data_IF_560071991402
#
_entry.id   IF_560071991402
#
_cell.length_a   1.000
_cell.length_b   1.000
_cell.length_c   1.000
_cell.angle_alpha   90.00
_cell.angle_beta   90.00
_cell.angle_gamma   90.00
#
_symmetry.space_group_name_H-M   'P 1'
#
loop_
_entity.id
_entity.type
_entity.pdbx_description
1 polymer ?
#
# COMPACT_ATOMS: atom_id res chain seq x y z
N UNK A 1 -16.07 -8.06 5.00
CA UNK A 1 -15.19 -8.09 3.58
C UNK A 1 -13.73 -8.71 3.18
N UNK A 2 -13.18 -8.52 4.50
CA UNK A 2 -11.64 -9.71 4.09
C UNK A 2 -12.02 -11.00 4.06
N UNK A 3 -13.35 -11.63 4.29
CA UNK A 3 -13.19 -13.34 4.47
C UNK A 3 -13.46 -13.60 3.01
N UNK A 4 -14.14 -12.87 2.36
CA UNK A 4 -13.91 -12.82 0.74
C UNK A 4 -12.58 -13.01 -0.10
N UNK A 5 -11.96 -12.25 0.85
CA UNK A 5 -10.11 -12.33 0.03
C UNK A 5 -9.70 -13.23 0.86
N UNK A 6 -10.06 -14.16 1.60
CA UNK A 6 -9.13 -15.51 2.51
C UNK A 6 -9.16 -15.11 3.61
N UNK A 7 -9.39 -14.10 4.40
CA UNK A 7 -8.33 -12.88 5.53
C UNK A 7 -10.14 -12.73 6.69
N UNK A 8 -9.60 -13.71 7.79
CA UNK A 8 -10.14 -13.98 9.25
C UNK A 8 -9.51 -13.16 9.78
N UNK A 9 -9.66 -11.83 9.77
CA UNK A 9 -9.17 -10.97 10.91
C UNK A 9 -10.31 -10.07 11.34
N UNK A 10 -10.42 -9.80 12.45
CA UNK A 10 -11.42 -8.56 13.06
C UNK A 10 -10.85 -7.02 13.47
N UNK A 11 -11.17 -6.06 12.57
CA UNK A 11 -10.68 -4.73 12.82
C UNK A 11 -10.78 -4.87 14.47
N UNK A 12 -9.81 -3.58 14.93
CA UNK A 12 -9.85 -3.10 15.92
C UNK A 12 -11.00 -1.99 16.75
N UNK A 13 -10.80 -1.21 15.60
CA UNK A 13 -12.10 0.10 15.44
C UNK A 13 -11.97 -0.10 13.96
N UNK A 14 -13.26 1.03 13.22
CA UNK A 14 -13.46 1.05 12.30
C UNK A 14 -14.05 2.89 12.68
N UNK A 15 -13.42 3.60 11.49
CA UNK A 15 -14.02 4.98 11.16
C UNK A 15 -14.36 5.59 10.07
N UNK A 16 -15.53 6.64 9.86
CA UNK A 16 -15.62 7.41 8.36
C UNK A 16 -14.90 8.63 9.13
N UNK A 17 -14.03 8.82 7.82
CA UNK A 17 -13.46 10.04 7.42
C UNK A 17 -13.61 11.47 7.09
N UNK A 18 -13.60 12.54 7.56
CA UNK A 18 -14.55 13.99 7.12
C UNK A 18 -15.84 14.60 7.53
N UNK A 19 -16.19 15.74 6.58
CA UNK A 19 -17.52 15.99 6.90
C UNK A 19 -18.23 15.12 6.30
N UNK A 20 -19.79 14.73 6.75
CA UNK A 20 -20.98 14.17 5.75
C UNK A 20 -20.93 15.08 4.79
N UNK A 21 -21.58 14.51 3.42
CA UNK A 21 -21.61 14.96 2.28
C UNK A 21 -22.08 14.17 1.25
N UNK A 22 -22.87 14.23 0.19
CA UNK A 22 -23.64 13.49 -1.05
C UNK A 22 -22.24 12.26 -1.30
N UNK A 23 -21.08 12.52 -1.31
CA UNK A 23 -20.11 11.24 -1.74
C UNK A 23 -20.00 10.29 -0.68
N UNK A 24 -19.78 9.09 -0.82
CA UNK A 24 -19.24 8.47 0.01
C UNK A 24 -17.88 8.51 0.84
N UNK A 25 -17.97 8.58 2.43
CA UNK A 25 -17.35 8.58 3.07
C UNK A 25 -15.87 7.83 3.32
N UNK A 26 -14.24 8.34 3.24
CA UNK A 26 -13.61 7.21 3.08
C UNK A 26 -13.75 6.52 4.68
N UNK A 27 -13.41 5.70 4.77
CA UNK A 27 -13.25 4.84 6.11
C UNK A 27 -11.88 4.22 6.34
N UNK A 28 -11.40 4.57 7.63
CA UNK A 28 -10.07 4.29 8.50
C UNK A 28 -10.40 3.07 9.21
N UNK A 29 -9.62 2.34 8.62
CA UNK A 29 -9.86 0.32 10.05
C UNK A 29 -8.37 0.59 10.70
N UNK A 30 -8.32 0.10 11.81
CA UNK A 30 -7.27 -0.24 12.66
C UNK A 30 -7.36 -1.86 12.84
N UNK A 31 -6.34 -2.56 12.87
CA UNK A 31 -6.16 -3.63 12.93
C UNK A 31 -5.37 -3.81 13.95
N UNK A 32 -5.39 -5.63 14.50
CA UNK A 32 -4.36 -5.08 15.93
C UNK A 32 -3.26 -6.19 15.17
N UNK A 33 -2.88 -6.27 14.01
CA UNK A 33 -1.20 -6.74 14.02
C UNK A 33 -1.13 -5.98 12.67
N UNK A 34 0.30 -5.30 12.25
CA UNK A 34 0.96 -4.52 10.99
C UNK A 34 0.81 -5.79 9.75
N UNK A 35 1.18 -7.30 10.48
CA UNK A 35 0.84 -7.92 9.52
C UNK A 35 -0.35 -8.25 8.62
N UNK A 36 -1.19 -8.51 9.34
CA UNK A 36 -2.60 -8.59 8.86
C UNK A 36 -2.56 -7.68 7.54
N UNK A 37 -2.37 -5.81 8.16
CA UNK A 37 -2.27 -4.98 7.13
C UNK A 37 -1.70 -5.65 6.14
N UNK A 38 -0.87 -5.58 6.13
CA UNK A 38 0.50 -6.03 4.70
C UNK A 38 -0.42 -7.19 3.89
N UNK A 39 -0.98 -8.56 5.12
CA UNK A 39 -1.59 -9.65 3.59
C UNK A 39 -2.96 -8.93 3.27
N UNK A 40 -3.57 -8.15 3.95
CA UNK A 40 -5.09 -7.21 3.49
C UNK A 40 -4.54 -6.13 1.90
N UNK A 41 -3.17 -6.02 2.47
CA UNK A 41 -2.48 -5.13 1.16
C UNK A 41 -2.14 -5.39 -0.19
N UNK A 42 -1.48 -7.01 0.21
CA UNK A 42 -1.15 -7.75 -0.94
C UNK A 42 -1.61 -7.99 -1.43
N UNK A 43 -3.34 -8.79 -1.29
CA UNK A 43 -4.24 -9.72 -2.24
C UNK A 43 -5.59 -8.40 -2.22
N UNK A 44 -5.58 -7.16 -1.84
CA UNK A 44 -6.16 -6.51 -2.00
C UNK A 44 -7.30 -6.40 -3.64
N UNK A 45 -6.29 -7.06 -4.28
CA UNK A 45 -6.58 -6.44 -6.23
C UNK A 45 -7.41 -7.55 -6.13
N UNK A 46 -7.68 -8.97 -5.61
CA UNK A 46 -9.15 -9.76 -5.41
C UNK A 46 -9.70 -8.89 -5.28
N UNK A 47 -10.38 -7.77 -4.82
CA UNK A 47 -11.38 -7.36 -4.35
C UNK A 47 -12.05 -6.78 -5.86
N UNK A 48 -11.45 -6.52 -7.10
CA UNK A 48 -11.81 -6.14 -7.45
C UNK A 48 -12.55 -7.22 -8.95
N UNK A 49 -12.44 -8.97 -8.79
CA UNK A 49 -12.72 -9.79 -9.10
C UNK A 49 -14.18 -9.79 -8.74
N UNK A 50 -14.39 -9.09 -7.13
CA UNK A 50 -16.02 -9.44 -7.06
C UNK A 50 -17.17 -8.73 -7.38
N UNK A 51 -18.03 -8.59 -8.10
CA UNK A 51 -19.02 -7.37 -8.52
C UNK A 51 -19.35 -6.46 -7.21
N UNK A 52 -19.80 -7.31 -6.19
CA UNK A 52 -19.94 -6.13 -5.04
C UNK A 52 -18.68 -5.47 -4.28
N UNK A 53 -17.44 -5.58 -5.47
CA UNK A 53 -16.17 -4.75 -4.55
C UNK A 53 -15.50 -3.88 -5.47
N UNK A 54 -16.23 -4.24 -6.94
CA UNK A 54 -15.38 -4.09 -8.10
C UNK A 54 -15.13 -1.93 -7.97
N UNK A 55 -15.37 -1.55 -7.31
CA UNK A 55 -15.18 -0.17 -7.14
C UNK A 55 -14.47 0.22 -6.16
N UNK A 56 -14.12 -0.31 -5.05
CA UNK A 56 -13.34 -0.70 -3.69
C UNK A 56 -11.93 -0.15 -3.67
N UNK A 57 -11.34 0.44 -3.19
CA UNK A 57 -9.92 0.76 -3.12
C UNK A 57 -9.49 0.44 -1.60
N UNK A 58 -8.79 -0.05 -1.94
CA UNK A 58 -7.93 -0.37 -0.08
C UNK A 58 -6.40 -0.20 -0.28
N UNK A 59 -5.74 1.35 0.54
CA UNK A 59 -4.84 1.59 0.84
C UNK A 59 -4.32 1.73 1.93
N UNK A 60 -2.64 1.74 2.05
CA UNK A 60 -2.52 2.37 3.24
C UNK A 60 -2.59 3.89 4.09
N UNK A 61 -2.80 3.81 5.26
CA UNK A 61 -3.19 5.15 5.64
C UNK A 61 -1.41 6.09 5.60
N UNK A 62 -1.39 6.58 4.72
CA UNK A 62 -0.31 7.45 4.91
C UNK A 62 -0.67 9.39 4.94
N UNK A 63 1.06 9.89 5.79
CA UNK A 63 0.90 11.31 5.73
C UNK A 63 0.91 11.62 4.02
N UNK A 64 0.61 13.23 3.96
CA UNK A 64 0.52 13.98 2.46
C UNK A 64 2.13 13.34 2.37
N UNK A 65 3.09 13.97 3.22
CA UNK A 65 4.74 13.79 3.15
C UNK A 65 5.07 12.55 2.60
N UNK A 66 4.96 11.37 3.81
CA UNK A 66 4.75 9.98 2.95
C UNK A 66 4.25 9.68 1.40
N UNK A 67 3.16 10.07 1.23
CA UNK A 67 2.74 9.91 -0.44
C UNK A 67 3.63 11.07 -1.44
N UNK A 68 4.23 12.09 -0.66
CA UNK A 68 4.93 12.95 -1.79
C UNK A 68 6.42 11.97 -2.05
N UNK A 69 6.68 11.90 -1.07
CA UNK A 69 7.96 10.73 -0.96
C UNK A 69 7.84 9.48 -1.68
N UNK A 70 6.62 8.76 -1.62
CA UNK A 70 6.91 7.67 -2.21
C UNK A 70 6.77 8.05 -3.65
N UNK A 71 6.04 8.71 -3.96
CA UNK A 71 5.52 9.33 -5.52
C UNK A 71 6.88 10.06 -6.07
N UNK A 72 7.95 10.46 -5.35
CA UNK A 72 9.24 10.66 -5.75
C UNK A 72 10.11 10.00 -6.29
N UNK A 73 10.25 8.70 -5.04
CA UNK A 73 10.75 7.64 -5.47
C UNK A 73 10.72 6.89 -6.96
N UNK A 74 9.18 6.66 -6.70
CA UNK A 74 8.81 5.77 -8.03
C UNK A 74 8.52 6.35 -9.31
N UNK A 75 8.52 7.98 -9.45
CA UNK A 75 9.12 8.72 -10.20
C UNK A 75 10.56 8.45 -11.00
N UNK A 76 11.62 8.69 -10.15
CA UNK A 76 12.80 8.38 -10.18
C UNK A 76 13.05 7.07 -10.61
N UNK A 77 12.89 6.10 -10.46
CA UNK A 77 12.72 4.96 -10.74
C UNK A 77 12.47 4.34 -11.76
N UNK A 78 10.93 4.81 -12.65
CA UNK A 78 11.34 5.14 -13.56
C UNK A 78 11.44 5.39 -14.57
N UNK A 79 12.20 6.74 -14.58
CA UNK A 79 13.02 7.57 -15.26
C UNK A 79 14.39 6.54 -15.36
N UNK A 80 14.88 5.76 -14.39
CA UNK A 80 16.23 5.44 -14.59
C UNK A 80 15.66 3.87 -15.32
N UNK A 81 15.05 3.03 -14.99
CA UNK A 81 14.32 2.20 -15.75
C UNK A 81 14.01 2.39 -17.48
N UNK A 82 13.92 3.81 -17.62
CA UNK A 82 13.38 3.96 -18.84
C UNK A 82 15.21 4.05 -19.47
N UNK A 83 15.54 4.71 -18.97
CA UNK A 83 17.24 5.06 -19.44
C UNK A 83 18.13 3.74 -19.28
N UNK A 84 17.43 2.42 -18.95
CA UNK A 84 18.32 1.25 -19.16
C UNK A 84 18.75 1.13 -18.14
N UNK A 85 18.54 1.18 -16.89
CA UNK A 85 18.97 0.40 -15.60
C UNK A 85 17.95 -0.02 -15.36
N UNK A 86 18.80 -1.99 -15.25
CA UNK A 86 18.18 -3.32 -15.36
C UNK A 86 17.96 -3.30 -13.29
N UNK A 87 17.47 -4.31 -12.74
CA UNK A 87 17.67 -4.48 -11.21
C UNK A 87 17.50 -3.93 -10.29
N UNK A 88 16.96 -2.26 -10.76
CA UNK A 88 16.62 -1.58 -9.31
C UNK A 88 14.91 -1.94 -9.02
N UNK A 89 15.02 -1.61 -7.47
CA UNK A 89 13.81 -1.62 -7.18
C UNK A 89 13.17 -0.95 -5.50
N UNK A 90 12.58 -0.26 -5.57
CA UNK A 90 12.08 0.18 -4.57
C UNK A 90 12.29 -0.67 -3.28
N UNK A 91 12.95 -0.88 -2.23
CA UNK A 91 13.40 -1.40 -0.74
C UNK A 91 12.89 -0.27 0.24
N UNK A 92 12.13 -0.61 1.27
CA UNK A 92 11.57 0.00 2.47
C UNK A 92 13.05 0.09 3.19
N UNK A 93 14.05 1.04 3.54
CA UNK A 93 15.27 0.76 4.51
C UNK A 93 14.93 1.52 6.16
N UNK A 94 14.37 1.10 7.19
CA UNK A 94 14.58 1.98 8.48
C UNK A 94 12.84 2.58 7.71
N UNK A 95 11.98 1.82 7.42
CA UNK A 95 10.69 2.60 6.91
C UNK A 95 10.43 3.35 6.01
N UNK A 96 11.82 4.02 5.11
CA UNK A 96 11.99 4.97 4.61
C UNK A 96 11.89 4.11 2.95
N UNK A 97 11.29 4.66 1.96
CA UNK A 97 10.89 3.80 0.76
C UNK A 97 12.93 4.50 -0.13
N UNK A 98 13.69 3.74 -0.57
CA UNK A 98 14.74 3.82 -1.07
C UNK A 98 14.99 2.91 -2.26
N UNK A 99 15.69 3.43 -3.77
CA UNK A 99 16.25 2.90 -4.90
C UNK A 99 17.17 1.87 -4.36
N UNK A 100 17.33 0.42 -4.22
CA UNK A 100 17.97 -0.41 -4.43
C UNK A 100 18.58 -1.04 -5.75
N UNK A 101 19.52 -2.27 -5.75
CA UNK A 101 20.18 -2.67 -6.59
C UNK A 101 20.09 -3.91 -6.34
N UNK A 102 19.83 -4.67 -6.99
CA UNK A 102 19.79 -6.40 -6.74
C UNK A 102 21.45 -6.64 -7.11
N UNK A 103 22.46 -6.52 -5.83
CA UNK A 103 24.02 -7.07 -6.22
C UNK A 103 24.86 -6.72 -5.43
N UNK A 104 24.36 -6.12 -3.86
CA UNK A 104 25.03 -5.89 -2.91
C UNK A 104 25.09 -6.59 -1.41
N UNK A 105 24.96 -7.92 -1.88
CA UNK A 105 24.95 -8.26 -0.61
C UNK A 105 26.19 -7.76 0.39
N UNK A 106 26.09 -6.65 0.99
CA UNK A 106 27.22 -6.40 1.93
C UNK A 106 27.67 -7.49 2.81
N UNK A 107 28.75 -8.38 3.13
CA UNK A 107 29.37 -8.95 3.39
C UNK A 107 30.00 -7.98 4.63
N UNK A 108 29.58 -9.08 5.94
CA UNK A 108 30.10 -8.39 7.27
C UNK A 108 29.66 -9.95 8.06
#
# INVERSE_FOLDING_TARGET
MFNVIGISTKPLSVHRLGKPSSKPRPIRIVMPSPSDVFQILKVKRQLSNVNKFKTVRVSSDQTLQQRKLYSSVAAELKTRKDAGETDIFIKFVKNCPTISKNGQRAQQ
#
